data_IF_897313320389
#
_entry.id   IF_897313320389
#
_cell.length_a   1.000
_cell.length_b   1.000
_cell.length_c   1.000
_cell.angle_alpha   90.00
_cell.angle_beta   90.00
_cell.angle_gamma   90.00
#
_symmetry.space_group_name_H-M   'P 1'
#
loop_
_entity.id
_entity.type
_entity.pdbx_description
1 polymer ?
#
# COMPACT_ATOMS: atom_id res chain seq x y z
N UNK A 1 16.63 -3.02 3.17
CA UNK A 1 15.49 -2.39 3.23
C UNK A 1 14.31 -3.55 2.37
N UNK A 2 13.24 -3.91 3.50
CA UNK A 2 12.38 -4.74 2.91
C UNK A 2 11.02 -3.89 2.29
N UNK A 3 10.87 -4.27 0.90
CA UNK A 3 9.69 -3.73 0.78
C UNK A 3 8.45 -4.78 0.81
N UNK A 4 7.17 -4.15 1.16
CA UNK A 4 6.11 -4.87 1.63
C UNK A 4 4.91 -4.42 0.67
N UNK A 5 3.88 -5.60 0.35
CA UNK A 5 2.37 -4.70 0.00
C UNK A 5 1.68 -4.47 0.66
N UNK A 6 0.53 -4.25 0.64
CA UNK A 6 -0.87 -4.00 1.29
C UNK A 6 -1.61 -4.52 0.96
N UNK A 7 -1.94 -5.23 1.51
CA UNK A 7 -3.46 -5.76 1.11
C UNK A 7 -4.69 -5.98 2.08
N UNK A 8 -5.89 -5.94 1.84
CA UNK A 8 -6.72 -6.11 2.93
C UNK A 8 -6.60 -5.71 4.40
N UNK A 9 -5.86 -4.78 4.44
CA UNK A 9 -5.78 -3.79 5.81
C UNK A 9 -4.40 -4.85 6.20
N UNK A 10 -3.45 -5.80 5.81
CA UNK A 10 -2.08 -6.20 6.09
C UNK A 10 -0.85 -5.87 5.12
N UNK A 11 0.02 -5.55 5.62
CA UNK A 11 1.11 -5.53 5.54
C UNK A 11 1.31 -7.11 5.03
N UNK A 12 2.33 -7.66 3.62
CA UNK A 12 2.55 -8.95 3.35
C UNK A 12 3.94 -8.75 2.32
N UNK A 13 4.56 -9.69 2.11
CA UNK A 13 5.34 -10.14 1.35
C UNK A 13 4.28 -10.05 -0.34
N UNK A 14 4.86 -10.23 -1.27
CA UNK A 14 4.62 -10.54 -2.76
C UNK A 14 4.67 -11.70 -3.11
N UNK A 15 4.23 -12.68 -3.21
CA UNK A 15 3.99 -14.07 -3.67
C UNK A 15 4.20 -14.73 -4.81
N UNK A 16 5.10 -13.93 -5.70
CA UNK A 16 5.92 -14.23 -7.11
C UNK A 16 6.69 -14.46 -6.78
N UNK A 17 7.36 -16.21 -7.17
CA UNK A 17 9.18 -16.26 -6.95
C UNK A 17 9.96 -15.54 -7.80
N UNK A 18 9.17 -14.20 -8.36
CA UNK A 18 10.21 -13.35 -9.33
C UNK A 18 10.76 -12.19 -8.11
N UNK A 19 12.01 -11.54 -8.10
CA UNK A 19 12.50 -10.95 -7.31
C UNK A 19 13.23 -9.87 -8.14
N UNK A 20 12.87 -8.28 -7.04
CA UNK A 20 13.71 -7.64 -7.96
C UNK A 20 14.51 -6.38 -7.05
N UNK A 21 15.62 -5.99 -7.73
CA UNK A 21 16.82 -5.40 -6.43
C UNK A 21 16.37 -3.63 -7.31
N UNK A 22 16.21 -2.95 -5.54
CA UNK A 22 16.37 -1.63 -5.83
C UNK A 22 16.97 -1.19 -6.25
N UNK A 23 18.05 -0.54 -6.65
CA UNK A 23 19.22 0.05 -7.36
C UNK A 23 18.81 1.94 -6.67
N UNK A 24 20.08 2.34 -5.82
CA UNK A 24 20.40 3.59 -5.70
C UNK A 24 20.59 4.13 -7.19
N UNK A 25 20.27 4.68 -8.04
CA UNK A 25 20.86 5.48 -9.42
C UNK A 25 22.18 6.26 -9.42
N UNK A 26 22.36 6.59 -8.36
CA UNK A 26 23.51 7.79 -8.26
C UNK A 26 24.87 6.85 -7.95
N UNK A 27 24.65 5.84 -6.92
CA UNK A 27 26.18 4.96 -6.44
C UNK A 27 25.76 3.76 -6.81
N UNK A 28 24.60 3.47 -7.73
CA UNK A 28 24.00 1.83 -8.08
C UNK A 28 24.71 0.56 -7.11
N UNK A 29 24.45 1.27 -5.65
CA UNK A 29 24.05 0.49 -4.51
C UNK A 29 22.75 -0.40 -4.18
N UNK A 30 22.69 -1.20 -3.85
CA UNK A 30 21.23 -2.25 -3.79
C UNK A 30 21.07 -1.57 -2.26
N UNK A 31 19.73 -0.82 -2.43
CA UNK A 31 18.96 -0.18 -1.60
C UNK A 31 17.65 -1.19 -0.30
N UNK A 32 17.59 -2.43 -1.38
CA UNK A 32 16.75 -3.76 -0.66
C UNK A 32 16.35 -4.60 -1.67
N UNK A 33 15.74 -5.38 -1.45
CA UNK A 33 14.85 -6.22 -2.57
C UNK A 33 13.31 -6.36 -2.62
N UNK A 34 12.45 -6.62 -3.48
CA UNK A 34 11.20 -6.94 -2.88
C UNK A 34 10.96 -8.04 -4.03
N UNK A 35 9.75 -8.89 -3.63
CA UNK A 35 9.03 -9.92 -4.43
C UNK A 35 8.01 -9.34 -5.36
N UNK A 36 8.05 -9.79 -6.10
CA UNK A 36 7.08 -9.14 -7.32
C UNK A 36 5.86 -9.87 -6.42
N UNK A 37 4.19 -8.96 -6.78
CA UNK A 37 3.34 -9.91 -6.79
C UNK A 37 2.77 -10.59 -7.68
N UNK A 38 2.03 -11.54 -7.42
CA UNK A 38 1.61 -12.44 -8.27
C UNK A 38 0.13 -12.16 -8.38
N UNK A 39 -0.17 -12.72 -9.63
CA UNK A 39 -1.68 -12.43 -10.18
C UNK A 39 -2.82 -13.24 -9.10
N UNK A 40 -2.32 -14.04 -8.31
CA UNK A 40 -3.50 -14.19 -6.83
C UNK A 40 -3.64 -13.36 -5.79
N UNK A 41 -2.24 -12.51 -5.80
CA UNK A 41 -2.10 -11.48 -4.79
C UNK A 41 -3.07 -10.35 -5.81
N UNK A 42 -2.65 -10.27 -6.48
CA UNK A 42 -4.16 -8.87 -7.15
C UNK A 42 -4.85 -9.49 -7.84
N UNK A 43 -5.95 -10.61 -7.73
CA UNK A 43 -6.85 -10.78 -7.43
C UNK A 43 -7.69 -10.43 -6.04
N UNK A 44 -6.62 -11.50 -5.19
CA UNK A 44 -7.06 -10.45 -3.49
C UNK A 44 -7.14 -9.24 -3.45
N UNK A 45 -6.51 -8.66 -4.16
CA UNK A 45 -6.58 -7.23 -3.74
C UNK A 45 -8.05 -6.35 -4.36
N UNK A 46 -8.04 -6.72 -6.15
CA UNK A 46 -9.33 -6.42 -6.81
C UNK A 46 -10.43 -6.94 -5.71
N UNK A 47 -10.85 -8.33 -5.01
CA UNK A 47 -11.60 -8.49 -4.38
C UNK A 47 -11.96 -7.87 -2.94
N UNK A 48 -10.78 -7.28 -2.76
CA UNK A 48 -10.81 -6.70 -1.04
C UNK A 48 -11.52 -5.42 -1.53
N UNK A 49 -10.83 -4.60 -2.35
CA UNK A 49 -11.19 -3.44 -2.83
C UNK A 49 -12.44 -3.14 -3.37
N UNK A 50 -13.37 -4.33 -4.20
CA UNK A 50 -14.58 -4.66 -4.23
C UNK A 50 -15.82 -4.40 -3.31
N UNK A 51 -14.85 -5.39 -2.11
CA UNK A 51 -15.80 -5.70 -0.93
C UNK A 51 -15.98 -4.23 -0.26
N UNK A 52 -14.99 -3.60 -0.17
CA UNK A 52 -14.73 -2.45 0.62
C UNK A 52 -15.52 -0.93 -0.20
N UNK A 53 -15.51 -1.38 -1.81
CA UNK A 53 -16.61 -0.03 -2.40
C UNK A 53 -17.88 -0.43 -2.16
N UNK A 54 -18.30 -1.58 -2.19
CA UNK A 54 -20.31 -1.62 -1.40
C UNK A 54 -20.49 -0.65 -0.14
N UNK A 55 -19.36 -1.12 0.85
CA UNK A 55 -19.60 0.01 1.97
C UNK A 55 -19.16 1.50 1.92
N UNK A 56 -18.07 1.64 1.56
CA UNK A 56 -18.04 3.03 1.31
C UNK A 56 -18.57 3.67 0.15
N UNK A 57 -19.36 3.35 -0.97
CA UNK A 57 -20.34 4.20 -1.96
C UNK A 57 -21.41 4.20 -1.33
N UNK A 58 -22.04 3.11 -0.03
CA UNK A 58 -22.90 4.19 0.47
C UNK A 58 -22.59 4.71 1.92
N UNK A 59 -21.70 5.17 2.42
CA UNK A 59 -21.23 5.91 2.76
C UNK A 59 -21.17 7.53 2.91
N UNK A 60 -21.87 8.31 3.45
CA UNK A 60 -22.40 9.82 3.36
C UNK A 60 -20.54 10.70 2.84
N UNK A 61 -21.50 11.73 2.44
CA UNK A 61 -19.87 12.59 1.82
C UNK A 61 -19.43 13.26 3.07
N UNK A 62 -20.27 13.44 4.02
CA UNK A 62 -19.86 13.98 5.25
C UNK A 62 -18.99 12.82 6.50
N UNK A 63 -19.15 11.28 6.69
CA UNK A 63 -18.65 10.89 6.99
C UNK A 63 -17.15 9.86 6.10
N UNK A 64 -17.75 10.41 4.94
CA UNK A 64 -15.92 9.80 3.98
C UNK A 64 -15.33 11.12 4.39
N UNK A 65 -15.46 13.07 4.45
CA UNK A 65 -14.67 13.63 4.61
C UNK A 65 -14.18 13.82 6.15
N UNK A 66 -14.95 13.28 7.06
CA UNK A 66 -14.50 12.92 9.00
C UNK A 66 -12.98 11.71 8.78
N UNK A 67 -12.90 10.65 7.61
CA UNK A 67 -11.79 9.75 7.64
C UNK A 67 -10.95 10.05 6.67
N UNK A 68 -11.45 10.91 6.19
CA UNK A 68 -9.85 11.63 5.15
C UNK A 68 -9.35 12.75 6.04
N UNK A 69 -10.11 13.62 6.54
CA UNK A 69 -9.30 14.48 7.64
C UNK A 69 -8.58 13.91 8.77
N UNK A 70 -9.09 12.34 8.90
CA UNK A 70 -7.86 11.87 10.45
C UNK A 70 -6.88 11.29 9.45
N UNK A 71 -7.10 10.92 7.97
CA UNK A 71 -5.89 10.45 7.62
C UNK A 71 -4.93 11.92 7.35
N UNK A 72 -5.24 13.16 7.22
CA UNK A 72 -4.52 13.93 7.35
C UNK A 72 -4.05 14.22 8.38
N UNK A 73 -4.51 14.33 9.47
CA UNK A 73 -4.08 14.58 11.02
C UNK A 73 -3.23 13.76 11.77
N UNK A 74 -3.01 12.18 10.83
CA UNK A 74 -2.31 11.39 11.17
C UNK A 74 -0.97 11.58 10.26
N UNK A 75 -1.05 12.14 9.25
CA UNK A 75 0.07 12.13 8.09
C UNK A 75 0.97 13.57 8.14
N UNK A 76 0.18 14.59 9.09
CA UNK A 76 0.96 16.07 9.81
C UNK A 76 2.39 15.53 10.68
N UNK A 77 2.00 14.84 11.88
CA UNK A 77 3.21 14.53 12.45
C UNK A 77 4.07 13.81 12.00
N UNK A 78 3.81 12.89 10.99
CA UNK A 78 5.01 12.09 10.14
C UNK A 78 5.45 12.61 8.90
N UNK A 79 5.49 13.89 8.84
CA UNK A 79 5.52 14.89 7.64
C UNK A 79 7.43 14.27 7.22
N UNK A 80 8.08 14.44 8.43
CA UNK A 80 9.56 14.61 8.40
C UNK A 80 9.74 12.80 7.71
N UNK A 81 9.24 11.66 7.97
CA UNK A 81 9.47 10.61 7.34
C UNK A 81 8.59 10.28 6.33
N UNK A 82 7.68 10.44 6.05
CA UNK A 82 6.99 10.79 4.45
C UNK A 82 7.98 11.86 3.70
N UNK A 83 8.76 12.51 3.80
CA UNK A 83 9.49 13.25 3.02
C UNK A 83 10.98 12.23 2.65
#
# INVERSE_FOLDING_TARGET
>A
MQYSQYISGEFRQGSSEINYEVINPSTAEILGTLQFTSVQDIEEAIQSALQAYKVWAKTSAYDRSVKIRQIANLMYPRRDHLA
#
